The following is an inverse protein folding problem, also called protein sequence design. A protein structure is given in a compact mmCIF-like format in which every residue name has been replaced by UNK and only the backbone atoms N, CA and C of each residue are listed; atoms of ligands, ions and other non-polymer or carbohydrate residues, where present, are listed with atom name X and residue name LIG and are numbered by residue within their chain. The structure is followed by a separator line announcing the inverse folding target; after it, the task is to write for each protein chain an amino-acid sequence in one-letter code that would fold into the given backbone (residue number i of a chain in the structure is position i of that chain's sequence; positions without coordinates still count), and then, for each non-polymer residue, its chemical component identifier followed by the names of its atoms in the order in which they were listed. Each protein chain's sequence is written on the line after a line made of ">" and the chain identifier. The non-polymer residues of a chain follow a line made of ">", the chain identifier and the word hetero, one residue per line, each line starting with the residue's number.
data_IF_526933056285
#
_entry.id   IF_526933056285
#
_cell.length_a   1.000
_cell.length_b   1.000
_cell.length_c   1.000
_cell.angle_alpha   90.00
_cell.angle_beta   90.00
_cell.angle_gamma   90.00
#
_symmetry.space_group_name_H-M   'P 1'
#
loop_
_entity.id
_entity.type
_entity.pdbx_description
1 polymer ?
#
# COMPACT_ATOMS: atom_id res chain seq x y z
N UNK A 1 -50.86 3.92 -6.60
CA UNK A 1 -50.78 2.77 -7.76
C UNK A 1 -48.94 2.83 -6.84
N UNK A 2 -48.85 1.77 -6.52
CA UNK A 2 -47.49 2.00 -5.35
C UNK A 2 -46.79 0.35 -6.01
N UNK A 3 -45.52 1.01 -6.71
CA UNK A 3 -44.33 -0.27 -7.28
C UNK A 3 -43.47 -0.61 -6.23
N UNK A 4 -43.58 -1.85 -5.53
CA UNK A 4 -42.45 -2.38 -4.92
C UNK A 4 -41.23 -2.73 -5.91
N UNK A 5 -40.39 -2.84 -5.42
CA UNK A 5 -38.77 -3.11 -6.00
C UNK A 5 -38.82 -4.52 -5.71
N UNK A 6 -38.68 -5.38 -6.00
CA UNK A 6 -38.31 -7.21 -5.82
C UNK A 6 -36.35 -6.95 -6.34
N UNK A 7 -35.77 -7.33 -5.52
CA UNK A 7 -34.41 -7.29 -5.67
C UNK A 7 -33.91 -7.93 -4.33
N UNK A 8 -33.93 -9.50 -3.90
CA UNK A 8 -33.04 -9.99 -3.23
C UNK A 8 -31.86 -10.35 -3.47
N UNK A 9 -30.93 -9.45 -3.64
CA UNK A 9 -29.54 -9.65 -3.57
C UNK A 9 -29.30 -10.75 -2.68
N UNK A 10 -28.68 -11.70 -2.98
CA UNK A 10 -28.06 -13.01 -1.92
C UNK A 10 -26.70 -12.68 -1.94
N UNK A 11 -26.26 -12.48 -0.27
CA UNK A 11 -24.76 -12.04 0.10
C UNK A 11 -23.89 -13.75 0.05
N UNK A 12 -24.41 -14.74 -0.10
CA UNK A 12 -23.45 -15.99 0.33
C UNK A 12 -22.75 -16.36 -1.28
N UNK A 13 -23.16 -15.87 -2.22
CA UNK A 13 -21.87 -16.05 -3.62
C UNK A 13 -20.62 -15.16 -3.27
N UNK A 14 -21.05 -14.04 -3.24
CA UNK A 14 -19.98 -13.07 -3.38
C UNK A 14 -18.76 -13.16 -1.98
N UNK A 15 -18.98 -14.06 -0.62
CA UNK A 15 -17.92 -14.40 -0.03
C UNK A 15 -17.37 -15.80 -0.14
N UNK A 16 -17.97 -16.72 -1.13
CA UNK A 16 -17.21 -17.80 -1.85
C UNK A 16 -16.35 -17.23 -2.70
N UNK A 17 -16.19 -16.13 -3.79
CA UNK A 17 -15.69 -15.74 -4.47
C UNK A 17 -14.81 -14.92 -4.03
N UNK A 18 -14.71 -14.46 -2.92
CA UNK A 18 -13.89 -13.37 -2.19
C UNK A 18 -12.44 -14.20 -1.44
N UNK A 19 -13.09 -15.55 -0.70
CA UNK A 19 -12.07 -16.71 0.05
C UNK A 19 -11.87 -17.42 -1.12
N UNK A 20 -12.04 -17.72 -2.72
CA UNK A 20 -11.36 -18.28 -3.30
C UNK A 20 -10.23 -17.22 -3.76
N UNK A 21 -10.36 -16.07 -3.90
CA UNK A 21 -9.62 -14.88 -4.27
C UNK A 21 -8.09 -15.03 -3.73
N UNK A 22 -8.46 -14.72 -2.50
CA UNK A 22 -7.82 -14.65 -1.36
C UNK A 22 -7.07 -16.40 -1.12
N UNK A 23 -7.45 -16.99 -0.73
CA UNK A 23 -6.89 -18.29 -0.78
C UNK A 23 -5.81 -18.52 -1.77
N UNK A 24 -5.92 -18.38 -3.06
CA UNK A 24 -5.45 -18.57 -4.17
C UNK A 24 -4.05 -17.53 -4.60
N UNK A 25 -3.75 -16.15 -3.64
CA UNK A 25 -2.69 -15.50 -3.35
C UNK A 25 -2.32 -15.09 -2.07
N UNK A 26 -2.91 -16.11 -0.60
CA UNK A 26 -2.37 -16.52 0.21
C UNK A 26 -0.97 -17.23 0.24
N UNK A 27 0.07 -16.28 0.92
CA UNK A 27 1.80 -16.78 0.90
C UNK A 27 1.62 -17.88 1.87
N UNK A 28 1.99 -18.99 1.99
CA UNK A 28 2.02 -20.09 3.18
C UNK A 28 3.44 -20.57 2.93
N UNK A 29 4.22 -20.91 3.69
CA UNK A 29 5.63 -20.85 4.02
C UNK A 29 5.73 -22.48 2.95
N UNK A 30 5.15 -23.18 2.35
CA UNK A 30 5.58 -24.39 1.67
C UNK A 30 5.97 -23.72 0.03
N UNK A 31 5.48 -22.75 -0.26
CA UNK A 31 5.85 -21.87 -1.19
C UNK A 31 6.82 -21.59 -1.47
N UNK A 32 7.88 -21.31 -0.11
CA UNK A 32 9.24 -21.20 -0.72
C UNK A 32 10.26 -22.61 -1.18
N UNK A 33 9.74 -23.32 -0.90
CA UNK A 33 10.27 -24.69 -1.19
C UNK A 33 10.52 -25.26 -2.46
N UNK A 34 9.48 -24.55 -3.46
CA UNK A 34 9.43 -25.17 -4.44
C UNK A 34 10.20 -24.04 -5.62
N UNK A 35 10.64 -23.15 -5.34
CA UNK A 35 11.49 -22.35 -5.98
C UNK A 35 13.26 -22.78 -5.75
N UNK A 36 13.52 -23.28 -5.29
CA UNK A 36 15.07 -23.79 -5.08
C UNK A 36 15.30 -25.21 -6.11
N UNK A 37 14.97 -26.09 -6.81
CA UNK A 37 15.17 -27.10 -7.52
C UNK A 37 14.47 -27.34 -8.83
N UNK A 38 14.93 -26.56 -10.01
CA UNK A 38 15.06 -26.78 -11.38
C UNK A 38 16.42 -26.68 -12.15
N UNK A 39 17.03 -27.54 -11.76
CA UNK A 39 18.52 -28.14 -12.63
C UNK A 39 18.65 -29.02 -12.68
N UNK A 40 17.89 -30.12 -13.68
CA UNK A 40 18.34 -31.51 -13.40
C UNK A 40 19.18 -31.44 -14.89
N UNK A 41 20.88 -32.28 -14.61
CA UNK A 41 21.14 -32.15 -15.59
C UNK A 41 20.66 -33.40 -16.73
N UNK A 42 20.21 -32.65 -17.77
CA UNK A 42 20.18 -33.57 -18.82
C UNK A 42 21.24 -34.29 -19.31
N UNK A 43 21.18 -35.86 -19.02
CA UNK A 43 22.14 -37.41 -19.54
C UNK A 43 22.28 -37.02 -21.03
N UNK A 44 23.23 -36.63 -21.59
CA UNK A 44 23.57 -36.92 -22.63
C UNK A 44 23.51 -38.51 -23.18
N UNK A 45 22.62 -38.76 -23.63
CA UNK A 45 22.53 -40.49 -24.49
C UNK A 45 23.68 -39.88 -25.56
N UNK A 46 24.46 -40.79 -25.94
CA UNK A 46 25.55 -40.69 -26.92
C UNK A 46 24.99 -41.67 -27.49
N UNK A 47 24.50 -41.45 -28.93
CA UNK A 47 23.86 -42.07 -30.20
C UNK A 47 25.10 -43.48 -30.42
N UNK A 48 24.97 -44.54 -30.05
CA UNK A 48 25.87 -45.88 -30.48
C UNK A 48 25.11 -46.00 -32.13
N UNK A 49 26.20 -45.51 -33.14
CA UNK A 49 26.27 -46.02 -34.43
C UNK A 49 27.37 -47.59 -34.38
N UNK A 50 26.35 -48.48 -34.76
CA UNK A 50 26.92 -49.72 -35.09
C UNK A 50 27.08 -50.15 -36.25
N UNK A 51 28.16 -49.79 -36.54
CA UNK A 51 29.25 -50.43 -37.93
C UNK A 51 29.36 -52.01 -38.17
N UNK A 52 28.17 -52.38 -39.17
CA UNK A 52 28.50 -53.70 -39.38
C UNK A 52 29.49 -54.16 -40.10
N UNK A 53 29.77 -55.04 -39.55
CA UNK A 53 31.01 -55.84 -40.67
C UNK A 53 32.00 -55.67 -41.32
N UNK A 54 33.57 -56.94 -41.18
CA UNK A 54 34.18 -57.21 -41.63
C UNK A 54 34.90 -58.22 -41.51
N UNK A 55 35.38 -59.37 -41.54
CA UNK A 55 36.14 -60.39 -40.86
C UNK A 55 37.26 -60.43 -42.16
N UNK A 56 38.59 -60.11 -41.61
CA UNK A 56 39.90 -60.35 -42.71
C UNK A 56 39.97 -62.51 -42.42
N UNK A 57 39.59 -62.76 -43.19
CA UNK A 57 40.04 -64.47 -43.69
C UNK A 57 41.54 -64.26 -44.05
N UNK A 58 42.39 -65.01 -43.58
CA UNK A 58 43.69 -65.85 -44.22
C UNK A 58 44.69 -64.78 -45.02
N UNK A 59 45.83 -65.06 -44.86
CA UNK A 59 46.86 -65.06 -46.37
C UNK A 59 47.61 -66.01 -45.43
N UNK A 60 47.43 -67.36 -46.31
CA UNK A 60 48.48 -68.67 -46.19
C UNK A 60 49.65 -68.35 -47.02
N UNK A 61 50.79 -69.35 -46.57
CA UNK A 61 51.85 -69.49 -47.49
C UNK A 61 52.30 -68.75 -48.35
N UNK A 62 53.88 -68.61 -47.97
CA UNK A 62 54.75 -68.30 -48.61
C UNK A 62 55.41 -69.80 -49.47
N UNK A 63 55.66 -69.76 -50.92
CA UNK A 63 56.78 -70.52 -51.29
C UNK A 63 56.51 -70.22 -52.78
N UNK A 64 58.14 -70.45 -53.50
CA UNK A 64 58.48 -69.22 -54.60
C UNK A 64 58.73 -69.53 -55.57
N UNK A 65 58.85 -68.93 -57.08
CA UNK A 65 59.49 -69.44 -58.09
C UNK A 65 59.11 -70.18 -59.36
N UNK A 66 58.35 -69.66 -60.08
CA UNK A 66 59.35 -70.38 -61.19
C UNK A 66 59.05 -69.14 -62.44
N UNK A 67 60.24 -68.59 -63.47
CA UNK A 67 59.75 -68.56 -64.65
C UNK A 67 59.05 -68.46 -65.91
N UNK A 68 58.05 -67.29 -66.51
CA UNK A 68 58.25 -67.65 -67.76
C UNK A 68 58.16 -66.53 -68.27
N UNK A 69 59.75 -66.52 -69.43
CA UNK A 69 60.24 -65.31 -70.30
C UNK A 69 59.00 -64.78 -71.07
N UNK A 70 59.38 -63.80 -71.38
CA UNK A 70 59.14 -62.90 -73.26
C UNK A 70 57.98 -62.83 -73.46
N UNK A 71 57.35 -61.60 -73.17
CA UNK A 71 56.71 -60.89 -74.60
C UNK A 71 57.17 -59.55 -73.80
N UNK A 72 57.20 -58.61 -74.80
CA UNK A 72 57.88 -57.26 -74.61
C UNK A 72 56.76 -56.49 -75.28
N UNK A 73 55.67 -56.46 -74.46
CA UNK A 73 54.07 -55.83 -74.88
C UNK A 73 53.43 -56.01 -73.72
N UNK A 74 53.40 -56.38 -72.47
CA UNK A 74 53.41 -55.75 -70.75
C UNK A 74 53.89 -54.75 -70.79
N UNK A 75 54.91 -53.62 -71.01
CA UNK A 75 55.25 -52.77 -70.32
C UNK A 75 54.32 -51.54 -71.50
N UNK A 76 54.06 -51.52 -72.02
CA UNK A 76 53.01 -50.67 -72.96
C UNK A 76 51.64 -50.79 -71.67
N UNK A 77 51.26 -51.81 -71.80
CA UNK A 77 50.26 -52.22 -71.24
C UNK A 77 49.90 -51.67 -69.51
N UNK A 78 51.21 -51.65 -68.73
CA UNK A 78 51.52 -51.53 -67.77
C UNK A 78 51.23 -50.03 -67.72
N UNK A 79 52.43 -49.41 -68.47
CA UNK A 79 52.27 -47.97 -68.64
C UNK A 79 50.64 -47.19 -68.72
N UNK A 80 49.89 -47.71 -69.48
CA UNK A 80 48.88 -47.68 -69.36
C UNK A 80 48.01 -47.47 -68.62
N UNK A 81 48.05 -48.00 -67.62
CA UNK A 81 47.25 -48.57 -65.83
C UNK A 81 47.64 -48.03 -65.40
N UNK A 82 49.29 -47.82 -65.20
CA UNK A 82 49.72 -46.69 -64.69
C UNK A 82 49.17 -44.94 -64.79
N UNK A 83 49.05 -44.74 -65.82
CA UNK A 83 48.20 -43.30 -66.43
C UNK A 83 46.83 -43.83 -66.07
N UNK A 84 46.46 -45.13 -66.37
CA UNK A 84 45.06 -44.72 -65.15
C UNK A 84 44.61 -44.60 -64.16
N UNK A 85 45.40 -45.35 -63.32
CA UNK A 85 45.89 -44.98 -61.80
C UNK A 85 45.89 -43.93 -61.41
N UNK A 86 46.66 -43.05 -62.15
CA UNK A 86 47.42 -41.56 -61.50
C UNK A 86 45.36 -40.71 -62.29
N UNK A 87 45.27 -40.96 -63.14
CA UNK A 87 43.53 -40.20 -63.58
C UNK A 87 42.86 -40.22 -62.68
N UNK A 88 42.65 -41.38 -62.18
CA UNK A 88 41.51 -42.10 -61.39
C UNK A 88 42.02 -40.95 -59.74
N UNK A 89 43.21 -40.93 -59.54
CA UNK A 89 43.86 -40.72 -58.24
C UNK A 89 43.61 -38.88 -58.43
N UNK A 90 43.68 -38.62 -59.35
CA UNK A 90 43.76 -37.22 -59.88
C UNK A 90 42.41 -36.75 -59.57
N UNK A 91 41.12 -37.42 -60.05
CA UNK A 91 40.13 -37.58 -60.46
C UNK A 91 39.51 -37.67 -58.56
N UNK A 92 40.35 -38.75 -58.12
CA UNK A 92 39.55 -38.62 -56.61
C UNK A 92 39.87 -37.26 -55.77
N UNK A 93 41.39 -36.89 -55.77
CA UNK A 93 41.62 -35.72 -55.22
C UNK A 93 40.58 -34.42 -55.45
N UNK A 94 40.46 -34.39 -56.89
CA UNK A 94 39.54 -33.25 -57.26
C UNK A 94 38.67 -33.57 -56.82
N UNK A 95 37.54 -34.66 -56.57
CA UNK A 95 35.98 -35.15 -55.86
C UNK A 95 36.53 -34.62 -54.12
N UNK A 96 37.51 -34.91 -53.76
CA UNK A 96 37.60 -34.88 -52.32
C UNK A 96 37.54 -33.16 -52.06
N UNK A 97 38.50 -32.59 -52.69
CA UNK A 97 38.34 -30.99 -53.09
C UNK A 97 37.88 -30.31 -52.88
N UNK A 98 36.73 -30.69 -54.00
CA UNK A 98 34.81 -30.03 -54.51
C UNK A 98 34.44 -30.55 -52.95
N UNK A 99 34.48 -31.63 -52.16
CA UNK A 99 33.44 -32.06 -51.23
C UNK A 99 33.49 -30.97 -50.15
N UNK A 100 35.16 -31.14 -49.07
CA UNK A 100 35.57 -29.88 -48.80
C UNK A 100 34.67 -28.71 -48.68
N UNK A 101 35.15 -28.07 -49.92
CA UNK A 101 34.64 -26.55 -50.08
C UNK A 101 33.01 -26.42 -50.02
N UNK A 102 32.37 -27.28 -50.70
CA UNK A 102 31.34 -27.57 -50.61
C UNK A 102 30.75 -27.64 -49.59
N UNK A 103 30.90 -28.61 -48.37
CA UNK A 103 30.65 -28.66 -47.37
C UNK A 103 31.53 -27.59 -46.13
N UNK A 104 32.61 -26.96 -46.19
CA UNK A 104 32.91 -25.72 -45.90
C UNK A 104 31.37 -24.67 -46.03
N UNK A 105 31.30 -24.27 -47.08
CA UNK A 105 30.64 -23.07 -47.30
C UNK A 105 29.03 -23.82 -47.37
N UNK A 106 28.57 -24.35 -47.23
CA UNK A 106 27.24 -25.14 -46.12
C UNK A 106 27.28 -25.12 -45.27
N UNK A 107 27.95 -24.91 -44.20
CA UNK A 107 27.95 -25.37 -42.87
C UNK A 107 27.77 -23.68 -42.52
N UNK A 108 29.22 -22.79 -43.22
CA UNK A 108 28.95 -21.42 -43.03
C UNK A 108 28.16 -20.61 -42.91
N UNK A 109 27.00 -21.10 -44.41
CA UNK A 109 25.83 -20.81 -44.85
C UNK A 109 24.82 -20.97 -43.87
N UNK A 110 24.36 -22.53 -42.87
CA UNK A 110 23.80 -22.85 -41.97
C UNK A 110 24.46 -21.68 -40.58
N UNK A 111 25.60 -22.09 -40.24
CA UNK A 111 25.64 -21.09 -38.83
C UNK A 111 25.09 -19.71 -38.95
N UNK A 112 25.37 -19.19 -40.23
CA UNK A 112 25.23 -17.44 -40.15
C UNK A 112 23.64 -17.88 -40.24
N UNK A 113 22.80 -18.55 -40.35
CA UNK A 113 21.27 -18.73 -40.52
C UNK A 113 20.87 -18.85 -38.83
N UNK A 114 21.88 -19.70 -38.36
CA UNK A 114 21.07 -19.79 -36.48
C UNK A 114 21.53 -18.56 -35.87
N UNK A 115 22.82 -18.10 -36.27
CA UNK A 115 23.33 -16.54 -35.70
C UNK A 115 21.97 -15.82 -35.96
N UNK A 116 21.90 -15.61 -37.31
CA UNK A 116 20.77 -14.47 -37.38
C UNK A 116 19.40 -15.19 -36.71
N UNK A 117 18.99 -16.55 -36.85
CA UNK A 117 17.55 -16.42 -35.91
C UNK A 117 18.21 -16.67 -34.40
N UNK A 118 19.07 -16.75 -33.57
CA UNK A 118 19.27 -16.26 -32.73
C UNK A 118 19.58 -14.94 -32.31
N UNK A 119 20.16 -14.01 -33.08
CA UNK A 119 19.71 -12.50 -32.89
C UNK A 119 18.75 -11.91 -32.95
N UNK A 120 17.80 -12.40 -33.47
CA UNK A 120 16.38 -12.01 -33.70
C UNK A 120 15.73 -12.09 -32.58
N UNK A 121 15.73 -13.40 -32.43
CA UNK A 121 15.31 -13.80 -31.26
C UNK A 121 15.63 -13.18 -29.53
N UNK A 122 16.92 -12.92 -30.49
CA UNK A 122 17.71 -11.81 -28.47
C UNK A 122 16.64 -10.18 -28.80
N UNK A 123 16.50 -9.80 -29.55
CA UNK A 123 16.18 -8.39 -30.64
C UNK A 123 14.94 -8.12 -29.56
N UNK A 124 13.73 -9.31 -30.14
CA UNK A 124 12.90 -9.74 -30.30
C UNK A 124 12.29 -9.66 -28.45
N UNK A 125 12.88 -10.29 -27.64
CA UNK A 125 12.68 -10.06 -25.80
C UNK A 125 13.22 -8.94 -25.65
N UNK A 126 14.87 -8.52 -26.05
CA UNK A 126 14.98 -7.33 -25.83
C UNK A 126 14.17 -5.99 -25.88
N UNK A 127 13.55 -6.03 -26.79
CA UNK A 127 12.13 -5.10 -27.12
C UNK A 127 11.00 -5.53 -26.45
N UNK A 128 10.22 -6.14 -25.68
CA UNK A 128 9.27 -7.04 -25.03
C UNK A 128 9.85 -6.46 -23.39
N UNK A 129 11.00 -6.66 -23.34
CA UNK A 129 11.54 -6.09 -22.20
C UNK A 129 11.28 -4.75 -21.38
N UNK A 130 11.61 -4.09 -22.72
CA UNK A 130 12.05 -2.91 -22.84
C UNK A 130 10.93 -2.06 -22.39
N UNK A 131 9.96 -2.87 -23.47
CA UNK A 131 8.19 -2.10 -23.57
C UNK A 131 7.68 -2.02 -22.02
N UNK A 132 8.10 -3.51 -21.41
CA UNK A 132 7.33 -3.93 -20.10
C UNK A 132 8.05 -2.24 -19.13
N UNK A 133 9.05 -2.38 -18.89
CA UNK A 133 10.36 -1.57 -18.14
C UNK A 133 9.38 0.03 -18.42
N UNK A 134 9.33 0.20 -19.39
CA UNK A 134 8.50 1.61 -19.58
C UNK A 134 7.13 1.74 -19.14
N UNK A 135 6.34 0.77 -19.08
CA UNK A 135 5.42 0.44 -18.47
C UNK A 135 5.53 0.68 -17.13
N UNK A 136 6.11 0.31 -16.70
CA UNK A 136 6.67 -0.10 -15.19
C UNK A 136 7.15 0.98 -14.26
N UNK A 137 7.54 1.86 -14.95
CA UNK A 137 8.27 3.05 -14.93
C UNK A 137 7.01 4.27 -14.94
N UNK A 138 6.33 4.29 -15.78
CA UNK A 138 5.44 4.96 -16.13
C UNK A 138 4.19 5.01 -14.73
N UNK A 139 3.60 3.79 -14.18
CA UNK A 139 3.14 3.26 -13.03
C UNK A 139 3.68 3.53 -12.02
N UNK A 140 5.14 3.72 -11.52
CA UNK A 140 5.76 4.13 -10.55
C UNK A 140 6.20 5.50 -10.50
N UNK A 141 6.50 6.33 -11.85
CA UNK A 141 6.05 7.62 -11.73
C UNK A 141 4.98 8.20 -11.20
N UNK A 142 3.48 7.68 -11.38
CA UNK A 142 2.51 8.07 -11.37
C UNK A 142 2.02 7.79 -9.77
N UNK A 143 2.65 6.60 -9.24
CA UNK A 143 2.70 6.61 -8.14
C UNK A 143 3.17 7.37 -7.21
N UNK A 144 4.23 7.23 -7.17
CA UNK A 144 4.83 8.83 -6.42
C UNK A 144 4.24 10.10 -6.63
N UNK A 145 3.94 10.71 -7.82
CA UNK A 145 3.25 11.75 -7.95
C UNK A 145 1.89 11.77 -7.07
N UNK A 146 1.08 10.41 -6.67
CA UNK A 146 0.02 10.36 -6.35
C UNK A 146 0.43 10.23 -4.56
N UNK A 147 1.46 9.82 -3.88
CA UNK A 147 1.78 10.01 -2.69
C UNK A 147 2.31 11.17 -2.36
N UNK A 148 2.53 11.88 -3.06
CA UNK A 148 2.98 13.42 -2.93
C UNK A 148 1.83 13.89 -2.90
N UNK A 149 0.70 14.17 -3.75
CA UNK A 149 -0.52 14.81 -3.77
C UNK A 149 -1.40 14.22 -2.01
N UNK A 150 -1.10 13.20 -1.45
CA UNK A 150 -1.92 12.61 -0.23
C UNK A 150 -0.88 13.25 0.31
N UNK A 151 0.72 13.42 0.64
CA UNK A 151 0.89 14.25 1.97
C UNK A 151 0.30 15.65 1.59
N UNK A 152 0.81 16.35 0.74
CA UNK A 152 0.05 17.52 0.76
C UNK A 152 -1.33 17.98 0.95
N UNK A 153 -2.01 16.76 1.02
CA UNK A 153 -3.45 16.87 1.99
C UNK A 153 -3.68 16.68 2.81
N UNK A 154 -2.71 15.60 3.33
CA UNK A 154 -2.95 15.03 4.88
C UNK A 154 -1.98 16.49 5.57
N UNK A 155 -1.12 17.40 5.27
CA UNK A 155 -0.83 18.77 5.64
C UNK A 155 -1.86 19.44 5.70
N UNK A 156 -2.51 19.66 4.84
CA UNK A 156 -3.85 20.72 4.65
C UNK A 156 -4.88 20.34 5.90
N UNK A 157 -5.33 19.29 5.83
CA UNK A 157 -6.21 18.43 6.97
C UNK A 157 -5.61 18.68 8.25
N UNK A 158 -4.27 18.16 8.73
CA UNK A 158 -3.09 18.56 9.62
C UNK A 158 -3.77 19.90 10.06
N UNK A 159 -2.97 21.01 9.30
CA UNK A 159 -3.39 22.66 9.50
C UNK A 159 -5.03 23.26 10.25
N UNK A 160 -5.56 22.44 9.01
CA UNK A 160 -7.70 23.01 9.54
C UNK A 160 -7.88 22.18 11.09
N UNK A 161 -7.27 21.35 11.05
CA UNK A 161 -7.63 20.69 12.83
C UNK A 161 -6.75 21.32 13.54
N UNK A 162 -5.76 21.39 13.38
CA UNK A 162 -4.84 22.38 14.38
C UNK A 162 -5.44 23.57 14.58
N UNK A 163 -6.05 24.60 13.65
CA UNK A 163 -7.01 25.65 13.68
C UNK A 163 -8.68 25.36 14.67
N UNK A 164 -8.91 24.50 14.37
CA UNK A 164 -10.39 23.93 14.75
C UNK A 164 -10.07 23.68 16.36
N UNK A 165 -8.63 22.93 16.91
CA UNK A 165 -8.37 22.61 18.01
C UNK A 165 -8.51 24.09 18.64
N UNK A 166 -7.61 24.92 18.07
CA UNK A 166 -7.47 26.17 18.60
C UNK A 166 -8.74 26.65 19.11
N UNK A 167 -9.68 27.31 17.81
CA UNK A 167 -11.02 27.68 18.64
C UNK A 167 -11.58 26.79 19.46
N UNK A 168 -12.07 25.44 19.49
CA UNK A 168 -12.55 24.89 20.35
C UNK A 168 -12.09 25.27 21.73
N UNK A 169 -10.23 25.37 21.94
CA UNK A 169 -10.03 25.43 23.16
C UNK A 169 -10.57 27.19 23.54
N UNK A 170 -10.29 27.89 22.86
CA UNK A 170 -10.78 29.42 23.46
C UNK A 170 -11.94 29.70 23.37
N UNK A 171 -12.78 29.09 22.98
CA UNK A 171 -14.32 29.03 23.32
C UNK A 171 -14.47 28.27 24.70
N UNK A 172 -13.83 26.98 25.22
CA UNK A 172 -13.92 26.50 26.31
C UNK A 172 -13.67 27.39 27.65
N UNK A 173 -12.43 28.42 27.26
CA UNK A 173 -11.61 29.28 28.50
C UNK A 173 -12.77 30.21 28.24
N UNK A 174 -13.36 30.73 27.09
CA UNK A 174 -14.41 31.93 27.11
C UNK A 174 -15.55 31.35 28.08
N UNK A 175 -16.05 30.40 27.76
CA UNK A 175 -17.52 29.80 28.15
C UNK A 175 -17.04 29.95 29.49
N UNK A 176 -15.83 29.05 30.45
CA UNK A 176 -15.74 28.61 31.63
C UNK A 176 -15.50 30.09 32.20
N UNK A 177 -14.96 31.34 31.52
CA UNK A 177 -14.90 32.85 32.30
C UNK A 177 -16.54 33.61 32.11
N UNK A 178 -16.95 33.07 31.28
CA UNK A 178 -18.70 33.41 31.51
C UNK A 178 -19.29 33.14 32.37
N UNK A 179 -19.35 31.63 33.05
CA UNK A 179 -19.92 31.14 34.12
C UNK A 179 -19.46 31.96 35.49
N UNK A 180 -17.98 32.17 35.23
CA UNK A 180 -17.37 32.69 36.78
C UNK A 180 -17.96 34.11 37.01
N UNK A 181 -17.94 34.49 35.79
CA UNK A 181 -18.42 35.82 36.35
C UNK A 181 -20.21 35.76 36.52
N UNK A 182 -20.67 34.64 35.69
CA UNK A 182 -22.17 34.78 36.46
C UNK A 182 -22.61 34.58 37.80
N UNK A 183 -21.47 33.67 38.18
CA UNK A 183 -21.73 33.16 39.72
C UNK A 183 -20.96 34.57 40.75
N UNK A 184 -19.91 35.25 40.34
CA UNK A 184 -19.70 36.48 40.78
C UNK A 184 -21.28 37.36 40.68
N UNK A 185 -21.77 37.35 39.90
CA UNK A 185 -22.10 38.76 40.16
C UNK A 185 -23.80 37.81 41.01
N UNK A 186 -24.06 36.63 40.88
CA UNK A 186 -25.10 36.06 41.51
C UNK A 186 -24.60 35.97 43.45
N UNK A 187 -23.18 35.90 43.57
CA UNK A 187 -23.07 35.71 44.95
C UNK A 187 -22.68 37.39 45.34
N UNK A 188 -23.18 38.64 44.67
CA UNK A 188 -22.97 39.38 44.89
C UNK A 188 -24.41 40.40 45.07
N UNK A 189 -25.64 39.73 44.51
CA UNK A 189 -26.41 40.02 44.70
C UNK A 189 -26.93 39.65 45.51
N UNK A 190 -26.90 38.22 46.20
CA UNK A 190 -27.25 37.65 47.48
C UNK A 190 -26.59 38.51 48.76
N UNK A 191 -25.49 38.82 48.35
CA UNK A 191 -25.00 39.95 49.67
C UNK A 191 -24.89 41.29 49.67
N UNK A 192 -25.77 41.68 48.50
CA UNK A 192 -26.33 43.29 48.46
C UNK A 192 -27.74 42.82 49.28
N UNK A 193 -28.88 41.32 48.92
CA UNK A 193 -29.95 41.43 50.01
C UNK A 193 -29.50 40.87 51.35
N UNK A 194 -28.65 40.49 51.98
CA UNK A 194 -28.37 40.50 53.61
C UNK A 194 -28.27 41.77 54.09
N UNK A 195 -27.16 42.52 53.27
CA UNK A 195 -27.06 43.83 53.55
C UNK A 195 -28.51 44.83 53.76
N UNK A 196 -28.81 44.79 52.84
CA UNK A 196 -30.28 45.83 52.73
C UNK A 196 -30.97 45.22 54.02
N UNK A 197 -31.82 43.66 53.84
CA UNK A 197 -32.09 43.34 55.22
C UNK A 197 -31.82 43.57 56.84
N UNK A 198 -30.02 43.70 56.73
CA UNK A 198 -29.81 44.57 58.00
C UNK A 198 -30.09 45.60 58.01
N UNK A 199 -30.32 46.73 57.15
CA UNK A 199 -30.52 47.66 56.89
C UNK A 199 -32.02 48.13 57.37
N UNK A 200 -33.30 47.17 56.72
CA UNK A 200 -34.44 47.26 57.44
C UNK A 200 -34.83 47.03 58.81
N UNK A 201 -34.03 46.37 58.81
CA UNK A 201 -34.57 45.26 60.42
C UNK A 201 -33.55 46.35 61.51
N UNK A 202 -32.54 46.82 61.04
CA UNK A 202 -31.91 48.77 61.56
C UNK A 202 -33.30 49.42 62.18
N UNK A 203 -33.52 50.09 61.07
CA UNK A 203 -34.97 50.79 60.54
C UNK A 203 -36.09 50.63 61.19
N UNK A 204 -36.87 49.36 61.13
CA UNK A 204 -37.57 49.00 61.45
C UNK A 204 -37.87 49.03 63.15
N UNK A 205 -36.61 48.87 63.41
CA UNK A 205 -36.17 48.85 64.94
C UNK A 205 -36.63 50.77 65.76
N UNK A 206 -35.29 51.44 65.18
CA UNK A 206 -35.91 52.54 65.17
C UNK A 206 -37.16 53.22 65.38
N UNK A 207 -37.72 53.09 63.70
CA UNK A 207 -39.80 53.68 63.98
C UNK A 207 -40.25 52.85 64.90
N UNK A 208 -39.79 51.46 65.54
CA UNK A 208 -40.95 50.88 66.66
C UNK A 208 -40.16 51.82 67.85
N UNK A 209 -39.25 52.17 68.26
CA UNK A 209 -38.66 53.02 69.33
C UNK A 209 -39.35 54.35 69.42
N UNK A 210 -39.22 54.68 68.18
CA UNK A 210 -40.25 56.32 67.95
C UNK A 210 -41.51 55.84 68.79
N UNK A 211 -41.97 54.94 67.72
CA UNK A 211 -44.01 54.66 67.91
C UNK A 211 -43.75 54.33 69.89
N UNK A 212 -43.15 53.62 70.49
CA UNK A 212 -43.03 53.57 71.60
C UNK A 212 -42.92 54.54 72.29
N UNK A 213 -42.12 55.97 71.92
CA UNK A 213 -41.88 56.96 72.85
C UNK A 213 -42.90 58.04 72.62
N UNK A 214 -43.76 58.34 71.41
CA UNK A 214 -45.02 58.92 71.00
C UNK A 214 -46.01 57.79 71.70
N UNK A 215 -46.51 56.80 72.46
CA UNK A 215 -47.38 55.67 72.97
C UNK A 215 -47.24 56.76 74.53
N UNK A 216 -46.15 56.86 74.90
CA UNK A 216 -45.66 56.99 75.88
C UNK A 216 -46.08 58.59 76.36
N UNK A 217 -45.84 59.61 75.40
CA UNK A 217 -46.00 61.01 75.38
C UNK A 217 -47.49 60.93 75.85
N UNK A 218 -48.06 60.00 74.87
CA UNK A 218 -49.57 60.38 74.88
C UNK A 218 -50.13 59.99 75.95
N UNK A 219 -50.05 58.46 76.41
CA UNK A 219 -50.26 58.13 77.81
C UNK A 219 -50.29 59.17 78.79
N UNK A 220 -48.83 59.94 79.10
CA UNK A 220 -48.83 61.13 79.71
C UNK A 220 -49.62 62.14 79.89
N UNK A 221 -50.06 62.28 78.59
CA UNK A 221 -50.79 63.58 78.20
C UNK A 221 -52.13 63.31 78.77
N UNK A 222 -53.06 61.89 78.69
CA UNK A 222 -53.66 61.33 78.87
C UNK A 222 -54.33 61.85 80.59
N UNK A 223 -53.41 61.28 80.90
CA UNK A 223 -53.31 60.81 82.49
C UNK A 223 -53.00 62.18 83.02
N UNK A 224 -52.58 63.70 82.38
CA UNK A 224 -52.36 64.71 83.03
C UNK A 224 -53.97 65.95 82.92
N UNK A 225 -54.28 65.16 81.30
CA UNK A 225 -55.76 65.91 81.53
C UNK A 225 -56.51 65.61 82.18
N UNK A 226 -56.40 64.07 82.65
CA UNK A 226 -57.44 63.85 83.20
C UNK A 226 -57.39 63.90 84.68
N UNK A 227 -56.79 64.07 85.54
CA UNK A 227 -55.82 64.42 86.97
C UNK A 227 -56.32 65.89 87.25
N UNK A 228 -55.80 67.03 85.84
CA UNK A 228 -56.10 68.32 86.13
C UNK A 228 -57.89 68.49 86.02
N UNK A 229 -58.79 67.65 84.88
CA UNK A 229 -59.89 68.23 84.88
C UNK A 229 -60.84 67.52 86.42
N UNK A 230 -59.89 66.76 86.90
CA UNK A 230 -60.47 66.52 88.50
C UNK A 230 -60.30 67.23 89.39
N UNK A 231 -58.69 67.67 89.19
CA UNK A 231 -59.18 68.60 90.35
C UNK A 231 -59.67 70.58 89.87
N UNK A 232 -60.33 70.55 88.89
CA UNK A 232 -60.81 72.17 88.54
C UNK A 232 -62.55 71.45 88.60
N UNK A 233 -62.77 69.98 88.47
CA UNK A 233 -64.04 69.43 89.08
C UNK A 233 -64.50 69.62 90.81
N UNK A 234 -63.33 69.42 91.50
CA UNK A 234 -63.10 69.42 93.06
C UNK A 234 -63.10 70.54 93.28
N UNK A 235 -62.17 71.63 92.92
CA UNK A 235 -62.18 73.32 92.94
C UNK A 235 -63.63 73.58 92.79
N UNK A 236 -64.86 73.34 91.80
CA UNK A 236 -65.83 73.62 91.13
C UNK A 236 -66.78 73.44 92.53
N UNK A 237 -66.60 72.05 93.24
CA UNK A 237 -67.30 71.58 93.81
C UNK A 237 -67.46 72.06 95.32
N UNK A 238 -65.97 72.43 95.83
CA UNK A 238 -66.01 73.08 96.86
C UNK A 238 -65.86 74.40 96.98
N UNK A 239 -66.07 75.53 95.95
CA UNK A 239 -66.27 76.49 95.94
C UNK A 239 -67.75 77.38 95.80
N UNK A 240 -68.81 76.05 95.44
CA UNK A 240 -70.30 76.30 95.59
C UNK A 240 -70.80 75.61 96.84
#
# INVERSE_FOLDING_TARGET
>A
MAHKPSGRRNPGKNQKEKAAYEAMYEFTEDNERNLGNSFEPEKLEQPSMQLGRKRPASTAMTDPDEEIDEISVGGDVASMLERFGADINKALLAKKKRLEVYTKSSLKTSNQKIEQIWKMQQEERQKLTDDYCKQFSGIFQQWEKDIQKAKDQEEKIENLFRQQQKIFQQLRVVQGQRLKSIKQLFDQFLKSLEELEKSHSEQQSAVQSELRKEMALFQKRILMDTVSNNAHLYNAFCVG
#
